data_IF_704895359373
#
_entry.id   IF_704895359373
#
_cell.length_a   1.000
_cell.length_b   1.000
_cell.length_c   1.000
_cell.angle_alpha   90.00
_cell.angle_beta   90.00
_cell.angle_gamma   90.00
#
_symmetry.space_group_name_H-M   'P 1'
#
loop_
_entity.id
_entity.type
_entity.pdbx_description
1 polymer ?
#
# COMPACT_ATOMS: atom_id res chain seq x y z
N UNK A 1 -30.84 27.10 21.80
CA UNK A 1 -30.54 26.45 22.68
C UNK A 1 -29.35 27.40 23.74
N UNK A 2 -29.47 28.22 24.89
CA UNK A 2 -28.58 28.08 25.89
C UNK A 2 -29.03 27.25 27.38
N UNK A 3 -28.88 25.89 27.65
CA UNK A 3 -28.67 25.06 28.69
C UNK A 3 -27.61 24.60 29.04
N UNK A 4 -27.51 25.00 29.99
CA UNK A 4 -26.59 24.56 31.18
C UNK A 4 -26.55 23.27 30.99
N UNK A 5 -25.18 22.64 30.56
CA UNK A 5 -24.67 21.54 31.67
C UNK A 5 -24.46 20.30 30.46
N UNK A 6 -24.54 20.43 28.86
CA UNK A 6 -24.61 19.35 28.22
C UNK A 6 -22.76 18.52 28.41
N UNK A 7 -22.48 17.84 29.34
CA UNK A 7 -21.52 17.15 29.75
C UNK A 7 -20.92 16.58 28.16
N UNK A 8 -20.27 16.46 28.15
CA UNK A 8 -19.28 15.89 26.22
C UNK A 8 -18.60 14.98 27.41
N UNK A 9 -19.11 13.86 28.24
CA UNK A 9 -18.64 13.16 28.49
C UNK A 9 -19.12 11.32 28.17
N UNK A 10 -18.00 10.98 27.67
CA UNK A 10 -18.51 9.61 27.06
C UNK A 10 -18.65 8.81 28.05
N UNK A 11 -18.37 9.06 29.65
CA UNK A 11 -19.38 7.74 30.40
C UNK A 11 -20.77 7.71 30.92
N UNK A 12 -21.60 8.83 30.31
CA UNK A 12 -23.05 9.00 30.33
C UNK A 12 -23.22 8.55 29.41
N UNK A 13 -22.69 8.76 28.43
CA UNK A 13 -23.46 8.12 27.10
C UNK A 13 -23.42 6.42 26.75
N UNK A 14 -21.92 6.07 27.52
CA UNK A 14 -22.13 4.79 27.82
C UNK A 14 -22.82 3.98 28.77
N UNK A 15 -22.96 4.63 29.83
CA UNK A 15 -24.46 3.98 30.62
C UNK A 15 -25.68 4.10 30.01
N UNK A 16 -25.50 5.30 29.33
CA UNK A 16 -27.09 5.30 28.49
C UNK A 16 -27.54 3.88 27.08
N UNK A 17 -26.34 4.19 26.45
CA UNK A 17 -26.05 2.86 25.57
C UNK A 17 -26.54 1.32 26.51
N UNK A 18 -25.75 1.33 27.49
CA UNK A 18 -25.76 0.24 27.90
C UNK A 18 -27.39 -0.10 28.68
N UNK A 19 -27.87 1.00 29.15
CA UNK A 19 -29.42 1.26 29.45
C UNK A 19 -30.42 0.61 28.68
N UNK A 20 -30.13 0.60 27.39
CA UNK A 20 -30.74 0.84 26.19
C UNK A 20 -30.72 -0.78 25.33
N UNK A 21 -29.87 -1.45 26.07
CA UNK A 21 -29.23 -2.44 25.35
C UNK A 21 -28.47 -2.29 24.09
N UNK A 22 -27.78 -1.35 24.15
CA UNK A 22 -26.62 -1.02 22.97
C UNK A 22 -25.50 -1.10 23.14
N UNK A 23 -24.01 -1.60 22.57
CA UNK A 23 -22.88 -1.74 23.25
C UNK A 23 -22.76 -0.07 22.87
N UNK A 24 -22.10 0.25 23.84
CA UNK A 24 -21.37 1.52 24.15
C UNK A 24 -20.23 2.52 23.09
N UNK A 25 -19.59 1.36 22.42
CA UNK A 25 -18.83 1.38 21.45
C UNK A 25 -19.69 1.40 20.42
N UNK A 26 -20.70 1.48 19.94
CA UNK A 26 -22.05 2.55 18.79
C UNK A 26 -21.96 3.77 19.23
N UNK A 27 -21.47 4.31 20.05
CA UNK A 27 -21.98 5.22 20.23
C UNK A 27 -20.15 6.48 19.91
N UNK A 28 -20.11 6.67 19.03
CA UNK A 28 -19.05 8.09 18.56
C UNK A 28 -18.68 9.12 19.41
N UNK A 29 -18.49 9.73 19.98
CA UNK A 29 -18.12 11.06 20.69
C UNK A 29 -17.08 11.34 19.64
N UNK A 30 -18.24 12.56 18.72
CA UNK A 30 -17.52 13.38 18.16
C UNK A 30 -16.16 14.21 18.39
N UNK A 31 -14.86 14.04 17.73
CA UNK A 31 -13.67 14.83 17.82
C UNK A 31 -13.40 15.61 17.01
N UNK A 32 -13.49 16.92 17.03
CA UNK A 32 -12.82 18.04 15.75
C UNK A 32 -11.30 18.26 15.86
N UNK A 33 -10.96 17.43 14.61
CA UNK A 33 -9.57 17.61 14.47
C UNK A 33 -9.13 19.03 13.59
N UNK A 34 -10.04 19.66 13.06
CA UNK A 34 -9.77 20.92 12.86
C UNK A 34 -9.53 22.33 13.64
N UNK A 35 -10.61 21.96 14.58
CA UNK A 35 -10.66 23.33 15.97
C UNK A 35 -9.55 23.52 16.81
N UNK A 36 -8.45 24.11 16.85
CA UNK A 36 -7.82 24.93 17.99
C UNK A 36 -8.22 25.97 18.45
N UNK A 37 -9.16 25.37 19.59
CA UNK A 37 -9.41 26.43 20.80
C UNK A 37 -9.10 26.46 21.78
N UNK A 38 -7.84 27.01 22.48
CA UNK A 38 -7.05 27.10 23.13
C UNK A 38 -7.82 28.03 24.36
N UNK A 39 -9.35 28.67 23.95
CA UNK A 39 -10.16 29.54 24.77
C UNK A 39 -11.07 29.35 25.62
N UNK A 40 -11.37 28.09 24.79
CA UNK A 40 -12.49 27.63 26.02
C UNK A 40 -12.61 26.87 26.46
N UNK A 41 -12.94 26.75 28.08
CA UNK A 41 -12.55 25.64 29.30
C UNK A 41 -13.52 24.42 28.71
N UNK A 42 -14.33 23.88 27.67
CA UNK A 42 -15.02 23.15 27.16
C UNK A 42 -13.95 22.22 26.49
N UNK A 43 -13.43 21.06 27.41
CA UNK A 43 -12.01 19.88 27.49
C UNK A 43 -12.50 18.91 25.69
N UNK A 44 -12.33 20.06 24.66
CA UNK A 44 -11.91 19.34 23.75
C UNK A 44 -11.05 19.54 22.42
N UNK A 45 -9.85 19.04 22.68
CA UNK A 45 -8.82 19.61 22.02
C UNK A 45 -8.64 19.21 20.81
N UNK A 46 -8.42 19.89 19.53
CA UNK A 46 -8.05 19.21 18.11
C UNK A 46 -6.75 19.01 17.52
N UNK A 47 -6.82 19.64 16.67
CA UNK A 47 -5.32 19.06 15.40
C UNK A 47 -4.27 17.97 16.25
N UNK A 48 -3.17 17.87 16.44
CA UNK A 48 -2.14 17.29 17.32
C UNK A 48 -2.91 16.75 18.65
N UNK A 49 -3.60 17.41 19.56
CA UNK A 49 -4.07 17.28 20.87
C UNK A 49 -5.46 16.22 20.83
N UNK A 50 -5.75 15.52 19.52
CA UNK A 50 -6.63 14.83 19.18
C UNK A 50 -6.96 13.66 20.08
N UNK A 51 -5.52 13.08 20.20
CA UNK A 51 -5.36 12.17 20.91
C UNK A 51 -6.08 11.96 22.03
N UNK A 52 -5.76 12.89 23.30
CA UNK A 52 -6.31 13.22 24.62
C UNK A 52 -8.18 12.69 24.63
N UNK A 53 -8.54 13.33 23.66
CA UNK A 53 -10.01 13.79 23.62
C UNK A 53 -10.43 11.66 23.19
N UNK A 54 -9.12 11.31 22.64
CA UNK A 54 -9.66 9.59 21.86
C UNK A 54 -9.06 8.77 22.89
N UNK A 55 -8.33 9.00 23.69
CA UNK A 55 -7.66 8.39 25.31
C UNK A 55 -9.18 8.66 26.33
N UNK A 56 -10.03 9.60 26.69
CA UNK A 56 -10.98 9.87 27.00
C UNK A 56 -12.03 8.97 26.45
N UNK A 57 -12.72 9.28 25.59
CA UNK A 57 -13.44 8.24 25.19
C UNK A 57 -13.25 6.21 25.19
N UNK A 58 -11.86 5.82 25.16
CA UNK A 58 -11.26 4.51 25.16
C UNK A 58 -11.57 4.25 26.76
N UNK A 59 -11.09 5.59 27.62
CA UNK A 59 -11.14 5.30 29.28
C UNK A 59 -12.75 5.35 29.55
N UNK A 60 -13.71 5.95 28.52
CA UNK A 60 -14.87 5.80 29.13
C UNK A 60 -15.57 4.36 28.19
N UNK A 61 -15.10 3.67 27.41
CA UNK A 61 -15.79 2.27 27.16
C UNK A 61 -16.23 2.86 25.77
N UNK A 62 -15.98 4.10 25.29
CA UNK A 62 -17.08 4.69 23.99
C UNK A 62 -15.90 4.53 22.58
N UNK A 63 -16.93 4.99 21.61
CA UNK A 63 -15.74 5.22 20.25
C UNK A 63 -15.94 6.93 20.27
N UNK A 64 -14.53 7.17 19.19
CA UNK A 64 -14.43 8.14 18.99
C UNK A 64 -14.38 8.45 17.70
N UNK A 65 -15.43 9.27 17.32
CA UNK A 65 -15.01 9.90 15.76
C UNK A 65 -14.50 11.27 14.97
N UNK A 66 -14.13 10.80 14.33
CA UNK A 66 -13.28 12.21 13.90
C UNK A 66 -13.14 12.84 13.04
N UNK A 67 -13.97 14.01 13.07
CA UNK A 67 -14.13 15.30 12.20
C UNK A 67 -13.47 15.85 11.66
N UNK A 68 -12.95 16.13 9.93
CA UNK A 68 -12.08 16.68 9.56
C UNK A 68 -11.12 16.00 9.58
N UNK A 69 -10.31 14.74 9.69
CA UNK A 69 -9.11 14.57 9.83
C UNK A 69 -8.55 14.86 8.60
N UNK A 70 -9.05 15.15 7.46
CA UNK A 70 -8.58 15.57 6.35
C UNK A 70 -7.63 17.01 6.25
N UNK A 71 -7.52 17.51 7.56
CA UNK A 71 -7.03 18.54 8.08
C UNK A 71 -5.34 18.03 7.61
N UNK A 72 -4.91 17.17 8.13
CA UNK A 72 -3.24 16.96 7.92
C UNK A 72 -2.72 17.01 6.61
N UNK A 73 -4.00 17.05 5.13
CA UNK A 73 -4.01 16.89 3.95
C UNK A 73 -4.21 18.66 4.00
N UNK A 74 -5.21 19.21 3.84
CA UNK A 74 -5.39 20.22 3.80
C UNK A 74 -4.49 21.29 4.43
N UNK A 75 -4.01 21.25 5.28
CA UNK A 75 -2.82 22.30 5.68
C UNK A 75 -1.34 21.91 5.19
N UNK A 76 -1.54 21.08 4.28
CA UNK A 76 0.14 21.04 4.14
C UNK A 76 0.52 21.56 2.91
N UNK A 77 1.82 21.83 2.80
CA UNK A 77 2.13 22.56 1.90
C UNK A 77 3.05 22.30 0.89
N UNK A 78 3.39 20.31 0.77
CA UNK A 78 3.82 19.76 0.18
C UNK A 78 3.32 18.29 0.61
N UNK A 79 3.72 16.85 -0.63
CA UNK A 79 2.89 15.84 0.17
C UNK A 79 4.22 15.20 1.23
N UNK A 80 5.65 15.32 1.05
CA UNK A 80 5.82 15.40 2.81
C UNK A 80 6.07 15.81 3.59
N UNK A 81 4.79 17.39 3.84
CA UNK A 81 4.67 17.48 5.06
C UNK A 81 2.89 17.16 5.25
N UNK A 82 2.37 16.48 4.61
CA UNK A 82 1.09 15.81 4.56
C UNK A 82 1.69 15.06 5.52
N UNK A 83 2.59 14.14 5.13
CA UNK A 83 3.03 12.76 5.56
C UNK A 83 3.54 12.64 6.78
N UNK A 84 3.74 14.07 7.04
CA UNK A 84 4.79 14.33 8.49
C UNK A 84 3.45 14.80 9.37
N UNK A 85 2.72 15.69 8.93
CA UNK A 85 1.15 16.12 9.45
C UNK A 85 0.25 14.61 9.94
N UNK A 86 0.02 13.51 9.07
CA UNK A 86 -0.32 12.68 9.26
C UNK A 86 0.47 11.27 10.17
N UNK A 87 1.64 11.17 10.24
CA UNK A 87 2.41 10.57 11.25
C UNK A 87 2.08 10.98 12.48
N UNK A 88 1.85 12.79 12.61
CA UNK A 88 1.69 12.96 13.89
C UNK A 88 0.62 12.97 14.45
N UNK A 89 -0.43 13.17 13.60
CA UNK A 89 -2.11 12.61 14.06
C UNK A 89 -2.05 11.02 14.52
N UNK A 90 -1.72 9.96 14.08
CA UNK A 90 -2.01 8.85 14.28
C UNK A 90 -0.87 8.45 15.34
N UNK A 91 0.57 8.77 15.54
CA UNK A 91 1.42 8.27 16.18
C UNK A 91 1.86 9.15 17.11
N UNK A 92 2.23 10.43 16.89
CA UNK A 92 2.89 11.45 17.26
C UNK A 92 4.09 11.35 17.42
N UNK A 93 4.81 11.88 19.05
CA UNK A 93 6.06 12.35 18.26
C UNK A 93 7.28 10.74 18.98
N UNK A 94 6.77 9.84 19.16
CA UNK A 94 7.02 8.52 19.55
C UNK A 94 7.18 7.88 18.14
N UNK A 95 7.11 6.51 18.57
CA UNK A 95 7.67 5.46 17.27
C UNK A 95 6.66 4.51 17.19
N UNK A 96 5.84 4.01 15.89
CA UNK A 96 4.93 3.40 15.45
C UNK A 96 4.65 2.16 17.28
N UNK A 97 5.14 1.43 17.28
CA UNK A 97 5.36 0.62 17.78
C UNK A 97 5.31 1.19 19.33
N UNK A 98 5.69 2.31 19.75
CA UNK A 98 5.61 3.13 20.84
C UNK A 98 5.30 4.44 20.76
N UNK A 99 4.07 4.58 20.52
CA UNK A 99 3.29 5.60 20.00
C UNK A 99 3.54 7.01 21.09
N UNK A 100 3.32 7.91 20.92
CA UNK A 100 3.28 9.23 21.84
C UNK A 100 2.48 10.25 21.80
N UNK A 101 1.67 10.90 22.28
CA UNK A 101 0.51 11.80 22.02
C UNK A 101 0.04 11.86 20.32
N UNK A 102 -0.25 10.62 20.43
CA UNK A 102 -0.69 10.39 18.95
C UNK A 102 -1.78 9.34 18.81
N UNK A 103 -2.98 9.37 18.24
CA UNK A 103 -4.19 8.09 18.28
C UNK A 103 -3.85 7.00 18.51
N UNK A 104 -2.39 6.13 18.02
CA UNK A 104 -2.10 4.86 18.34
C UNK A 104 -1.41 4.96 19.59
N UNK A 105 -1.47 5.65 20.59
CA UNK A 105 -1.44 5.68 21.71
C UNK A 105 -2.31 5.31 22.61
N UNK A 106 -3.37 5.17 22.16
CA UNK A 106 -4.76 5.10 22.73
C UNK A 106 -5.29 3.69 22.35
N UNK A 107 -5.46 3.77 20.92
CA UNK A 107 -5.87 2.91 20.40
C UNK A 107 -4.73 1.79 19.51
N UNK A 108 -4.45 0.62 19.81
CA UNK A 108 -3.90 -0.31 19.49
C UNK A 108 -4.46 -0.65 17.80
N UNK A 109 -3.66 -0.81 16.84
CA UNK A 109 -3.38 -1.51 15.52
C UNK A 109 -4.53 -2.70 15.28
N UNK A 110 -5.08 -2.90 14.47
CA UNK A 110 -5.38 -4.24 13.99
C UNK A 110 -4.43 -5.05 13.41
N UNK A 111 -4.61 -6.46 13.17
CA UNK A 111 -4.15 -7.01 12.43
C UNK A 111 -4.49 -7.10 10.89
N UNK A 112 -3.57 -7.49 10.16
CA UNK A 112 -4.04 -6.95 8.87
C UNK A 112 -5.00 -8.34 8.31
N UNK A 113 -5.95 -8.16 7.31
CA UNK A 113 -7.01 -9.14 6.71
C UNK A 113 -6.10 -10.67 6.64
N UNK A 114 -6.84 -11.97 7.42
CA UNK A 114 -6.66 -13.26 7.01
C UNK A 114 -6.34 -13.71 6.03
N UNK A 115 -6.77 -13.06 4.90
CA UNK A 115 -7.47 -14.09 3.99
C UNK A 115 -5.80 -13.67 2.94
N UNK A 116 -5.29 -15.21 1.98
CA UNK A 116 -4.28 -15.27 1.48
C UNK A 116 -5.78 -14.91 -0.07
N UNK A 117 -4.33 -14.65 -1.30
CA UNK A 117 -3.20 -13.82 -1.04
C UNK A 117 -2.91 -12.55 -0.90
N UNK A 118 -1.88 -12.27 0.18
CA UNK A 118 -1.80 -10.73 0.50
C UNK A 118 -0.58 -10.46 -0.38
N UNK A 119 -0.27 -9.13 -0.61
CA UNK A 119 -0.07 -8.15 -1.84
C UNK A 119 0.05 -6.93 -1.22
N UNK A 120 1.45 -6.46 -1.34
CA UNK A 120 1.77 -4.77 -1.61
C UNK A 120 3.27 -4.78 -2.21
N UNK A 121 3.28 -3.20 -2.93
CA UNK A 121 4.29 -2.36 -3.10
C UNK A 121 4.18 -1.42 -2.70
N UNK A 122 3.95 -1.52 -1.39
CA UNK A 122 4.21 0.15 -0.77
C UNK A 122 3.78 1.24 -1.53
N UNK A 123 2.36 0.70 -3.01
CA UNK A 123 2.01 2.21 -3.43
C UNK A 123 1.04 2.85 -2.06
N UNK A 124 1.30 4.00 -2.17
CA UNK A 124 0.45 4.97 -1.24
C UNK A 124 -0.90 5.59 -2.28
N UNK A 125 -1.06 5.26 -3.81
CA UNK A 125 -2.37 5.32 -4.10
C UNK A 125 -2.05 6.93 -4.81
N UNK A 126 -0.79 7.23 -4.65
CA UNK A 126 -0.46 8.05 -5.60
C UNK A 126 1.00 8.26 -6.31
N UNK A 127 1.29 9.27 -7.29
CA UNK A 127 2.58 8.71 -7.98
C UNK A 127 2.81 10.33 -8.45
N UNK A 128 4.13 10.62 -7.28
CA UNK A 128 5.07 12.04 -7.77
C UNK A 128 5.82 12.24 -8.39
N UNK A 129 6.06 11.10 -8.91
CA UNK A 129 7.35 11.07 -9.65
C UNK A 129 6.93 10.18 -11.20
N UNK A 130 6.87 8.97 -10.34
CA UNK A 130 7.03 7.74 -11.77
C UNK A 130 6.65 6.77 -11.72
N UNK A 131 5.70 6.19 -12.67
CA UNK A 131 5.14 4.77 -12.35
C UNK A 131 6.50 3.70 -12.58
N UNK A 132 6.69 2.94 -12.03
CA UNK A 132 7.16 1.65 -11.90
C UNK A 132 6.81 0.16 -12.45
N UNK A 133 7.25 -0.33 -12.91
CA UNK A 133 7.12 -1.72 -13.58
C UNK A 133 7.96 -2.88 -13.73
N UNK A 134 8.09 -3.79 -12.71
CA UNK A 134 8.68 -4.73 -12.62
C UNK A 134 10.47 -4.03 -12.83
N UNK A 135 10.53 -2.78 -11.70
CA UNK A 135 11.56 -1.80 -11.43
C UNK A 135 12.30 -1.15 -12.81
N UNK A 136 11.30 -0.85 -13.58
CA UNK A 136 11.57 -0.26 -14.75
C UNK A 136 10.64 0.69 -14.91
N UNK A 137 11.64 1.73 -14.92
CA UNK A 137 10.38 3.36 -15.14
C UNK A 137 9.94 3.35 -16.14
N UNK A 138 8.44 4.08 -16.22
CA UNK A 138 7.68 3.76 -17.50
C UNK A 138 8.15 5.15 -17.60
N UNK A 139 8.07 4.95 -19.70
CA UNK A 139 8.12 6.39 -20.13
C UNK A 139 7.05 7.01 -20.39
N UNK A 140 6.31 8.49 -19.81
CA UNK A 140 5.38 9.41 -19.89
C UNK A 140 4.72 9.15 -18.88
N UNK A 141 4.89 8.61 -18.09
CA UNK A 141 4.34 8.29 -16.71
C UNK A 141 3.82 10.15 -15.82
N UNK A 142 2.80 10.78 -15.89
CA UNK A 142 2.81 11.93 -15.12
C UNK A 142 2.27 11.72 -13.58
N UNK A 143 2.65 12.99 -12.90
CA UNK A 143 2.16 12.71 -11.16
C UNK A 143 0.36 12.31 -11.84
N UNK A 144 -0.01 11.33 -10.76
CA UNK A 144 -1.44 11.29 -10.61
C UNK A 144 -1.95 11.08 -8.91
N UNK A 145 -2.79 10.73 -8.74
CA UNK A 145 -3.45 10.30 -7.33
C UNK A 145 -4.68 9.42 -8.09
N UNK A 146 -4.64 8.29 -7.58
CA UNK A 146 -5.86 6.89 -7.66
C UNK A 146 -5.74 6.17 -6.48
N UNK A 147 -6.62 6.74 -5.31
CA UNK A 147 -6.86 5.91 -4.11
C UNK A 147 -6.95 4.09 -4.59
N UNK A 148 -7.45 4.11 -5.83
CA UNK A 148 -7.81 2.42 -5.69
C UNK A 148 -6.90 1.26 -6.21
N UNK A 149 -5.20 2.31 -6.21
CA UNK A 149 -4.20 1.93 -6.46
C UNK A 149 -3.40 2.07 -4.95
N UNK A 150 -4.00 2.24 -4.30
CA UNK A 150 -3.05 2.31 -2.76
C UNK A 150 -3.27 0.62 -1.60
N UNK A 151 -2.25 0.20 -1.58
CA UNK A 151 -2.15 -0.94 -1.20
C UNK A 151 -2.28 -1.10 -0.18
N UNK A 152 -1.98 -2.37 0.64
CA UNK A 152 -1.69 -2.61 2.11
C UNK A 152 -0.51 -1.94 2.42
N UNK A 153 -0.35 -0.67 3.39
CA UNK A 153 0.71 -0.59 3.86
C UNK A 153 1.06 -0.65 5.14
N UNK A 154 2.84 -0.48 5.72
CA UNK A 154 2.87 -1.20 6.70
C UNK A 154 1.95 -1.11 8.01
N UNK A 155 1.85 -1.84 9.25
CA UNK A 155 1.27 -1.64 10.40
C UNK A 155 1.59 -0.79 10.72
N UNK A 156 2.88 -0.45 11.09
CA UNK A 156 3.90 0.26 11.95
C UNK A 156 4.84 1.23 10.77
N UNK A 157 4.31 2.55 11.07
CA UNK A 157 5.07 3.42 10.06
C UNK A 157 5.51 4.81 11.18
N UNK A 158 6.79 4.60 11.55
CA UNK A 158 8.12 3.08 11.16
C UNK A 158 8.25 3.21 12.60
N UNK A 159 8.68 1.84 13.14
CA UNK A 159 9.50 1.23 14.36
C UNK A 159 10.46 0.84 13.49
N UNK A 160 11.79 1.32 13.41
CA UNK A 160 13.04 0.16 14.02
C UNK A 160 13.47 0.43 15.17
N UNK A 161 14.36 -0.98 15.58
CA UNK A 161 15.17 -1.19 16.78
C UNK A 161 16.54 -1.49 16.33
N UNK A 162 17.47 -0.77 17.06
CA UNK A 162 17.04 0.38 18.48
C UNK A 162 16.86 1.31 17.66
N UNK A 163 15.92 2.13 18.49
CA UNK A 163 15.12 3.13 17.79
C UNK A 163 16.22 4.35 17.11
N UNK A 164 17.19 4.22 16.78
CA UNK A 164 17.87 5.60 16.47
C UNK A 164 18.63 5.78 15.54
N UNK A 165 18.86 4.04 15.21
CA UNK A 165 19.95 3.92 14.12
C UNK A 165 19.55 4.05 12.47
N UNK A 166 18.41 3.34 12.51
CA UNK A 166 17.64 3.40 11.13
C UNK A 166 16.65 4.47 10.09
N UNK A 167 17.21 4.95 8.74
CA UNK A 167 16.15 6.05 8.35
C UNK A 167 14.92 4.61 7.84
N UNK A 168 13.87 4.91 7.76
CA UNK A 168 12.99 4.17 7.03
C UNK A 168 12.15 4.95 6.62
N UNK A 169 11.39 5.34 5.38
CA UNK A 169 10.40 5.99 4.54
C UNK A 169 10.35 5.39 3.34
N UNK A 170 9.25 6.29 2.66
CA UNK A 170 8.46 5.37 1.36
C UNK A 170 9.40 6.08 0.38
N UNK A 171 9.94 5.64 -0.33
CA UNK A 171 10.94 6.06 -1.01
C UNK A 171 9.94 6.62 -3.23
N UNK A 172 9.43 7.87 -3.65
CA UNK A 172 9.13 8.03 -4.67
C UNK A 172 9.71 8.05 -5.59
N UNK A 173 10.67 7.90 -5.80
CA UNK A 173 12.00 7.78 -6.45
C UNK A 173 12.58 7.17 -7.60
N UNK A 174 12.18 5.73 -6.64
CA UNK A 174 12.37 4.66 -7.02
C UNK A 174 11.93 3.41 -6.32
N UNK A 175 11.43 2.56 -6.91
CA UNK A 175 10.39 1.80 -7.01
C UNK A 175 10.67 0.18 -8.10
N UNK A 176 9.74 -1.15 -7.61
CA UNK A 176 9.66 -2.15 -7.99
C UNK A 176 7.98 -1.80 -9.41
N UNK A 177 7.20 -1.79 -8.26
CA UNK A 177 6.35 -1.99 -8.88
C UNK A 177 5.50 -0.48 -8.27
N UNK A 178 4.55 0.25 -9.29
CA UNK A 178 3.82 1.33 -8.93
C UNK A 178 4.62 2.68 -8.34
N UNK A 179 4.12 3.48 -7.35
CA UNK A 179 4.60 4.70 -7.38
C UNK A 179 5.47 4.95 -6.10
N UNK A 180 5.94 4.08 -5.15
CA UNK A 180 6.66 4.08 -4.42
C UNK A 180 7.03 2.50 -4.26
N UNK A 181 8.36 2.66 -2.95
CA UNK A 181 9.01 1.38 -2.57
C UNK A 181 9.32 2.07 -1.06
N UNK A 182 9.85 0.77 -0.28
CA UNK A 182 10.20 0.75 1.52
C UNK A 182 11.38 0.79 1.19
N UNK A 183 12.42 2.38 1.75
CA UNK A 183 13.76 2.63 1.81
C UNK A 183 13.97 2.48 3.30
N UNK A 184 15.05 1.66 3.15
CA UNK A 184 15.96 1.68 4.91
C UNK A 184 17.26 1.77 4.65
N UNK A 185 17.71 2.46 5.50
CA UNK A 185 19.11 2.90 5.88
C UNK A 185 19.23 3.00 7.10
N UNK A 186 20.85 1.69 7.41
CA UNK A 186 21.17 2.17 8.94
C UNK A 186 22.77 2.29 8.82
N UNK A 187 23.37 2.71 9.81
CA UNK A 187 24.94 2.12 10.33
C UNK A 187 25.05 0.92 10.76
N UNK A 188 24.13 0.53 11.87
CA UNK A 188 24.10 -0.89 12.11
C UNK A 188 22.99 -1.62 11.78
N UNK A 189 23.12 -2.67 12.66
CA UNK A 189 21.76 -3.80 12.40
C UNK A 189 20.90 -3.33 12.81
N UNK A 190 19.40 -3.58 12.00
CA UNK A 190 18.40 -3.20 12.75
C UNK A 190 16.75 -4.40 12.29
N UNK A 191 16.08 -4.07 13.22
CA UNK A 191 15.26 -4.80 12.63
C UNK A 191 14.08 -3.56 12.89
N UNK A 192 13.13 -3.85 11.54
CA UNK A 192 11.92 -3.23 11.09
C UNK A 192 10.74 -3.42 10.85
N UNK A 193 9.81 -3.10 11.99
CA UNK A 193 8.62 -4.00 12.52
C UNK A 193 7.30 -3.39 10.83
N UNK A 194 7.16 -4.18 10.46
CA UNK A 194 6.42 -3.79 9.00
C UNK A 194 4.87 -4.22 9.19
N UNK A 195 4.43 -5.66 9.83
CA UNK A 195 2.93 -5.86 9.58
C UNK A 195 2.57 -6.89 10.56
N UNK A 196 1.79 -6.12 11.25
CA UNK A 196 1.13 -7.01 12.48
C UNK A 196 0.22 -7.80 11.86
N UNK A 197 -0.07 -9.27 12.04
CA UNK A 197 -0.91 -10.40 10.95
C UNK A 197 -1.39 -11.24 11.72
N UNK A 198 -2.25 -12.04 11.37
CA UNK A 198 -3.03 -12.77 11.78
C UNK A 198 -3.44 -13.89 10.46
N UNK A 199 -2.66 -14.54 9.67
CA UNK A 199 -2.63 -15.13 8.44
C UNK A 199 -2.17 -16.66 8.82
N UNK A 200 -3.05 -17.47 8.64
CA UNK A 200 -2.97 -18.88 8.44
C UNK A 200 -2.03 -19.14 7.43
N UNK A 201 -1.25 -19.94 7.70
CA UNK A 201 -0.20 -21.00 7.24
C UNK A 201 -0.36 -22.04 6.45
N UNK A 202 -1.40 -21.85 5.37
CA UNK A 202 -1.95 -23.15 4.21
C UNK A 202 -0.67 -24.16 4.55
N UNK A 203 -0.90 -25.38 4.01
CA UNK A 203 0.40 -26.47 3.84
C UNK A 203 1.30 -25.84 3.03
N UNK A 204 1.08 -25.20 1.94
CA UNK A 204 2.18 -24.90 0.99
C UNK A 204 1.66 -23.16 1.23
N UNK A 205 3.03 -22.40 1.28
CA UNK A 205 3.19 -20.97 1.64
C UNK A 205 3.87 -20.00 1.18
N UNK A 206 3.81 -19.72 -0.02
CA UNK A 206 5.46 -18.94 -0.41
C UNK A 206 5.15 -17.26 0.13
N UNK A 207 6.36 -17.08 0.07
CA UNK A 207 6.67 -15.40 0.41
C UNK A 207 7.86 -15.29 -0.58
N UNK A 208 7.27 -14.25 -1.68
CA UNK A 208 8.05 -13.79 -2.57
C UNK A 208 8.34 -12.49 -1.98
N UNK A 209 9.41 -11.62 -2.24
CA UNK A 209 9.64 -10.04 -2.14
C UNK A 209 10.88 -9.74 -3.43
N UNK A 210 10.82 -8.85 -3.87
CA UNK A 210 11.09 -7.67 -4.58
C UNK A 210 12.60 -6.75 -3.89
N UNK A 211 13.55 -7.05 -4.33
CA UNK A 211 14.51 -5.91 -3.38
C UNK A 211 15.90 -5.45 -3.97
N UNK A 212 15.97 -4.14 -4.28
CA UNK A 212 17.53 -3.24 -4.83
C UNK A 212 18.18 -3.53 -2.83
N UNK A 213 19.20 -4.63 -3.44
CA UNK A 213 20.13 -5.10 -2.05
C UNK A 213 21.54 -5.88 -2.70
N UNK A 214 22.37 -4.47 -3.03
CA UNK A 214 23.73 -4.72 -3.84
C UNK A 214 24.36 -5.75 -2.70
N UNK A 215 23.79 -5.06 -1.72
CA UNK A 215 24.79 -6.03 -0.45
C UNK A 215 24.47 -6.84 0.35
N UNK A 216 23.31 -7.57 -0.19
CA UNK A 216 22.59 -8.72 0.80
C UNK A 216 22.32 -8.40 2.02
N UNK A 217 22.19 -7.13 2.67
CA UNK A 217 22.05 -6.81 3.77
C UNK A 217 20.34 -6.28 4.29
N UNK A 218 19.62 -6.85 3.41
CA UNK A 218 18.30 -7.01 3.48
C UNK A 218 17.60 -8.60 3.35
N UNK A 219 16.67 -8.90 4.83
CA UNK A 219 16.43 -10.06 5.31
C UNK A 219 14.59 -10.03 5.32
N UNK A 220 13.48 -11.00 5.67
CA UNK A 220 12.69 -10.71 6.19
C UNK A 220 12.39 -11.55 7.36
N UNK A 221 11.82 -11.16 8.66
CA UNK A 221 11.50 -11.85 9.78
C UNK A 221 10.07 -12.34 10.13
N UNK A 222 10.07 -13.61 9.63
CA UNK A 222 8.64 -14.16 10.24
C UNK A 222 7.90 -14.79 11.67
N UNK A 223 6.65 -14.15 12.35
CA UNK A 223 7.06 -14.73 13.53
C UNK A 223 5.46 -15.10 13.68
N UNK A 224 5.35 -16.15 14.46
CA UNK A 224 4.29 -17.53 14.30
C UNK A 224 4.09 -17.22 15.88
N UNK A 225 2.45 -17.64 15.63
CA UNK A 225 1.93 -17.44 17.04
C UNK A 225 2.11 -18.11 18.18
N UNK A 226 3.29 -19.68 18.01
CA UNK A 226 3.80 -20.25 19.05
C UNK A 226 5.07 -19.93 19.16
N UNK A 227 5.48 -18.98 19.29
CA UNK A 227 6.51 -17.75 19.46
C UNK A 227 7.58 -18.18 18.69
N UNK A 228 8.05 -19.37 17.53
CA UNK A 228 9.08 -19.47 16.50
C UNK A 228 9.01 -18.03 15.38
N UNK A 229 10.14 -17.92 15.24
CA UNK A 229 10.63 -17.04 14.31
C UNK A 229 11.53 -17.58 13.34
N UNK A 230 11.49 -17.66 11.87
CA UNK A 230 12.51 -17.97 10.62
C UNK A 230 12.92 -16.54 10.43
N UNK A 231 14.03 -16.58 9.86
CA UNK A 231 14.45 -15.46 8.89
C UNK A 231 14.60 -16.40 7.43
N UNK A 232 14.18 -15.07 6.47
CA UNK A 232 13.82 -15.30 5.23
C UNK A 232 15.59 -14.13 4.92
N UNK A 233 16.62 -14.75 4.16
CA UNK A 233 18.05 -14.18 3.54
C UNK A 233 18.11 -14.63 2.68
N UNK A 234 19.48 -14.42 1.93
CA UNK A 234 20.12 -14.79 0.79
C UNK A 234 21.08 -16.40 1.08
N UNK A 235 21.07 -16.93 2.35
CA UNK A 235 22.34 -17.75 2.81
C UNK A 235 21.31 -18.60 3.79
N UNK A 236 21.10 -20.26 3.58
CA UNK A 236 20.66 -21.12 5.24
C UNK A 236 21.49 -21.26 5.96
N UNK A 237 20.67 -21.10 6.90
CA UNK A 237 21.23 -21.37 8.53
C UNK A 237 20.07 -21.93 9.69
N UNK A 238 20.58 -22.18 11.05
CA UNK A 238 19.77 -22.11 12.04
C UNK A 238 18.92 -21.37 11.86
N UNK A 239 17.27 -21.62 11.74
CA UNK A 239 16.20 -20.50 11.81
C UNK A 239 16.25 -19.89 10.84
N UNK A 240 17.03 -20.15 9.48
CA UNK A 240 17.13 -19.46 8.16
C UNK A 240 16.70 -20.54 7.27
N UNK A 241 15.51 -19.84 6.02
CA UNK A 241 15.67 -20.32 5.32
C UNK A 241 15.76 -19.23 3.73
N UNK A 242 16.88 -20.06 3.04
CA UNK A 242 17.32 -19.80 1.92
C UNK A 242 15.97 -19.60 0.74
N UNK A 243 16.40 -18.52 0.00
CA UNK A 243 15.11 -18.38 -1.30
C UNK A 243 15.15 -19.93 -2.33
N UNK A 244 14.24 -20.42 -2.78
CA UNK A 244 14.30 -21.56 -3.73
C UNK A 244 14.41 -21.32 -5.13
N UNK A 245 14.48 -19.45 -5.42
CA UNK A 245 14.94 -18.99 -6.50
C UNK A 245 15.08 -17.86 -6.61
N UNK A 246 16.20 -17.30 -7.04
CA UNK A 246 16.05 -15.89 -7.09
C UNK A 246 16.56 -15.49 -8.68
N UNK A 247 15.75 -14.48 -9.33
CA UNK A 247 15.83 -13.93 -10.45
C UNK A 247 15.85 -12.42 -10.46
N UNK A 248 17.06 -12.06 -11.06
CA UNK A 248 17.51 -10.65 -11.53
C UNK A 248 16.12 -9.85 -12.15
N UNK A 249 15.82 -8.36 -11.63
CA UNK A 249 15.03 -7.76 -12.50
C UNK A 249 15.58 -6.35 -12.88
N UNK A 250 14.30 -5.71 -13.91
CA UNK A 250 15.44 -4.48 -13.88
C UNK A 250 15.63 -3.60 -12.94
N UNK A 251 15.66 -1.80 -13.46
CA UNK A 251 16.89 -1.74 -12.15
C UNK A 251 17.25 -2.07 -10.91
N UNK A 252 17.97 -3.08 -11.22
CA UNK A 252 18.74 -3.72 -10.16
C UNK A 252 17.98 -4.37 -9.20
N UNK A 253 17.11 -4.79 -9.12
CA UNK A 253 16.17 -5.61 -7.92
C UNK A 253 16.62 -6.61 -8.41
N UNK A 254 15.90 -7.43 -7.07
CA UNK A 254 16.26 -9.11 -7.08
C UNK A 254 14.49 -9.57 -6.64
N UNK A 255 14.13 -10.36 -7.31
CA UNK A 255 13.02 -11.30 -6.90
C UNK A 255 13.63 -12.91 -6.06
N UNK A 256 13.39 -12.78 -4.56
CA UNK A 256 13.46 -14.24 -3.91
C UNK A 256 12.09 -14.71 -3.50
N UNK A 257 12.24 -16.00 -3.59
CA UNK A 257 10.64 -16.66 -3.45
C UNK A 257 11.30 -17.94 -2.17
N UNK A 258 10.46 -18.09 -1.18
CA UNK A 258 10.42 -18.90 -0.03
C UNK A 258 9.28 -19.72 0.10
N UNK A 259 9.68 -21.30 -0.44
CA UNK A 259 8.89 -21.51 -0.16
C UNK A 259 8.85 -22.42 1.67
N UNK A 260 7.85 -21.91 2.50
CA UNK A 260 7.57 -22.22 3.88
C UNK A 260 6.98 -24.02 4.01
N UNK A 261 8.00 -24.65 4.04
CA UNK A 261 7.57 -26.02 4.06
C UNK A 261 6.84 -26.76 5.04
N UNK A 262 6.20 -27.61 5.48
CA UNK A 262 4.89 -28.41 5.89
C UNK A 262 5.20 -28.37 7.70
N UNK A 263 6.51 -27.93 7.77
CA UNK A 263 7.15 -27.80 9.53
C UNK A 263 6.07 -26.63 9.92
N UNK A 264 5.43 -25.40 8.97
CA UNK A 264 4.84 -24.49 9.43
C UNK A 264 3.13 -24.75 9.27
N UNK A 265 3.13 -25.33 8.54
CA UNK A 265 1.38 -25.87 8.14
C UNK A 265 0.63 -25.72 9.68
N UNK A 266 -0.83 -24.93 9.09
CA UNK A 266 -1.53 -24.93 10.09
C UNK A 266 -1.35 -23.57 11.25
N UNK A 267 0.27 -23.42 11.34
CA UNK A 267 0.44 -22.07 12.50
C UNK A 267 -0.21 -20.71 11.60
N UNK A 268 -0.13 -19.76 12.54
CA UNK A 268 -0.87 -18.58 12.30
C UNK A 268 0.84 -17.14 12.17
N UNK A 269 0.81 -16.74 11.07
CA UNK A 269 1.77 -15.99 10.97
C UNK A 269 1.26 -14.47 11.95
N UNK A 270 2.50 -13.95 12.61
CA UNK A 270 1.40 -12.84 14.01
C UNK A 270 2.29 -11.44 13.20
N UNK A 271 3.59 -11.36 12.18
CA UNK A 271 4.23 -10.74 12.40
C UNK A 271 5.34 -10.87 10.93
N UNK A 272 5.74 -9.88 10.50
CA UNK A 272 6.57 -9.80 9.07
C UNK A 272 7.47 -8.39 9.36
N UNK A 273 8.42 -8.94 9.60
CA UNK A 273 9.62 -7.71 9.97
C UNK A 273 10.71 -7.70 8.62
N UNK A 274 11.44 -6.49 8.78
CA UNK A 274 12.58 -6.31 7.85
C UNK A 274 13.94 -6.55 8.69
N UNK A 275 14.54 -7.37 8.87
CA UNK A 275 15.92 -7.16 9.13
C UNK A 275 17.23 -6.83 8.38
N UNK A 276 17.75 -5.93 8.95
CA UNK A 276 18.89 -5.08 8.17
C UNK A 276 20.16 -5.23 8.81
N UNK A 277 20.70 -5.57 8.03
CA UNK A 277 22.19 -6.13 8.59
C UNK A 277 23.14 -4.95 9.01
N UNK A 278 22.36 -3.49 8.28
CA UNK A 278 23.47 -2.28 8.96
C UNK A 278 24.57 -2.22 7.38
N UNK A 279 25.41 -1.50 7.71
CA UNK A 279 26.76 -0.57 6.86
C UNK A 279 26.33 0.22 5.98
N UNK A 280 25.41 1.35 6.33
CA UNK A 280 25.64 2.57 5.48
C UNK A 280 25.52 2.53 4.22
N UNK A 281 24.98 1.57 3.80
CA UNK A 281 24.32 1.13 2.29
C UNK A 281 23.05 1.30 2.36
N UNK A 282 22.03 1.89 1.12
CA UNK A 282 20.60 1.88 0.90
C UNK A 282 20.20 0.58 0.56
N UNK A 283 19.02 0.06 1.06
CA UNK A 283 18.08 -0.90 0.01
C UNK A 283 16.61 -0.67 0.25
N UNK A 284 16.43 -0.99 -1.03
CA UNK A 284 14.54 -0.69 -1.09
C UNK A 284 14.09 -2.30 -1.14
N UNK A 285 13.04 -2.34 -0.02
CA UNK A 285 12.29 -3.21 -0.33
C UNK A 285 10.59 -2.59 -1.52
N UNK A 286 10.82 -3.85 -2.60
CA UNK A 286 9.56 -2.60 -3.55
C UNK A 286 8.30 -3.59 -3.47
N UNK A 287 8.02 -4.75 -3.39
CA UNK A 287 7.03 -5.63 -3.02
C UNK A 287 7.23 -7.19 -2.05
N UNK A 288 6.39 -7.33 -1.62
CA UNK A 288 6.12 -7.86 -0.56
C UNK A 288 4.88 -9.44 -1.43
N UNK A 289 4.96 -10.29 -1.39
CA UNK A 289 3.75 -11.10 -1.90
C UNK A 289 3.73 -12.19 -0.64
N UNK A 290 2.31 -12.70 -0.04
CA UNK A 290 2.19 -13.91 0.62
C UNK A 290 0.87 -15.17 -0.12
N UNK A 291 1.54 -15.87 -0.65
CA UNK A 291 0.16 -16.40 -1.21
C UNK A 291 0.63 -18.23 -1.00
N UNK A 292 -0.75 -18.79 -1.37
CA UNK A 292 0.12 -20.61 -1.43
C UNK A 292 0.65 -20.88 -2.47
N UNK A 293 1.06 -20.04 -3.54
CA UNK A 293 1.56 -20.63 -4.46
C UNK A 293 1.94 -19.41 -5.33
N UNK A 294 3.55 -18.98 -6.15
CA UNK A 294 2.98 -18.19 -7.52
C UNK A 294 2.21 -18.43 -8.72
N UNK A 295 1.31 -17.80 -8.88
CA UNK A 295 0.64 -17.82 -10.44
C UNK A 295 0.77 -16.77 -10.99
N UNK A 296 1.23 -17.07 -12.70
CA UNK A 296 1.06 -16.16 -13.46
C UNK A 296 -0.25 -16.42 -14.25
N UNK A 297 -0.44 -15.63 -14.28
CA UNK A 297 -1.88 -15.38 -15.04
C UNK A 297 -1.98 -15.82 -16.46
N UNK A 298 -3.05 -16.64 -17.04
CA UNK A 298 -3.20 -16.58 -18.58
C UNK A 298 -3.92 -14.76 -18.72
N UNK A 299 -3.72 -14.70 -20.22
CA UNK A 299 -3.89 -13.23 -20.86
C UNK A 299 -5.44 -13.19 -21.31
N UNK A 300 -5.58 -11.63 -21.40
CA UNK A 300 -7.17 -11.62 -21.19
C UNK A 300 -7.54 -11.83 -22.59
N UNK A 301 -9.13 -12.24 -22.86
CA UNK A 301 -9.92 -12.51 -23.83
C UNK A 301 -10.60 -11.64 -24.48
N UNK A 302 -10.83 -11.72 -25.68
CA UNK A 302 -12.07 -11.10 -26.30
C UNK A 302 -11.94 -9.73 -26.02
N UNK A 303 -10.71 -9.17 -26.22
CA UNK A 303 -10.46 -7.35 -26.31
C UNK A 303 -10.97 -7.04 -27.03
N UNK A 304 -11.71 -5.72 -27.00
CA UNK A 304 -12.25 -5.06 -27.97
C UNK A 304 -12.24 -3.79 -27.30
N UNK A 305 -12.26 -2.68 -28.61
CA UNK A 305 -12.10 -0.77 -28.54
C UNK A 305 -12.86 -0.20 -28.96
N UNK A 306 -13.79 0.86 -28.37
CA UNK A 306 -14.80 1.30 -29.20
C UNK A 306 -14.23 2.42 -28.81
N UNK A 307 -13.80 3.41 -29.78
CA UNK A 307 -13.67 4.23 -29.95
C UNK A 307 -14.65 5.71 -29.53
N UNK A 308 -14.51 6.97 -28.40
CA UNK A 308 -15.27 7.44 -28.26
C UNK A 308 -15.23 9.03 -28.31
N UNK A 309 -15.84 9.61 -28.60
CA UNK A 309 -15.98 10.98 -29.24
C UNK A 309 -15.30 12.29 -28.33
N UNK A 310 -14.03 12.13 -28.77
CA UNK A 310 -13.09 13.12 -27.42
C UNK A 310 -13.83 14.14 -27.48
N UNK A 311 -13.48 15.15 -26.38
CA UNK A 311 -13.84 16.53 -26.29
C UNK A 311 -12.10 17.30 -26.75
N UNK A 312 -11.36 16.60 -26.66
CA UNK A 312 -9.79 17.37 -26.74
C UNK A 312 -9.61 16.90 -28.19
N UNK A 313 -8.92 17.64 -28.70
CA UNK A 313 -8.55 17.08 -30.26
C UNK A 313 -7.32 16.44 -30.18
N UNK A 314 -6.39 17.09 -29.16
CA UNK A 314 -4.99 16.55 -29.48
C UNK A 314 -4.99 14.80 -28.83
N UNK A 315 -5.64 13.99 -28.19
CA UNK A 315 -6.06 12.86 -27.87
C UNK A 315 -7.19 11.93 -28.33
N UNK A 316 -6.76 10.64 -28.36
CA UNK A 316 -7.97 9.68 -28.98
C UNK A 316 -8.33 8.86 -27.89
N UNK A 317 -9.39 8.72 -27.78
CA UNK A 317 -9.90 8.22 -26.26
C UNK A 317 -10.63 7.16 -27.09
N UNK A 318 -10.35 5.99 -26.35
CA UNK A 318 -10.81 4.66 -26.66
C UNK A 318 -11.58 3.94 -25.49
N UNK A 319 -12.48 3.29 -25.05
CA UNK A 319 -13.09 2.29 -24.12
C UNK A 319 -12.81 1.13 -24.63
N UNK A 320 -12.02 0.55 -23.97
CA UNK A 320 -11.52 -0.71 -23.81
C UNK A 320 -12.22 -1.79 -23.05
N UNK A 321 -12.76 -2.88 -23.12
CA UNK A 321 -12.96 -4.39 -22.90
C UNK A 321 -12.59 -5.34 -22.89
N UNK A 322 -12.46 -6.24 -22.04
CA UNK A 322 -12.05 -7.86 -21.98
C UNK A 322 -12.81 -8.30 -21.21
N UNK A 323 -12.22 -9.81 -22.07
CA UNK A 323 -12.91 -10.65 -20.52
C UNK A 323 -11.72 -11.24 -19.60
N UNK A 324 -11.80 -11.43 -18.45
CA UNK A 324 -11.10 -11.85 -17.30
C UNK A 324 -10.28 -13.24 -17.54
N UNK A 325 -9.24 -13.63 -17.27
CA UNK A 325 -8.69 -14.79 -17.27
C UNK A 325 -9.27 -15.66 -16.13
N UNK A 326 -9.06 -17.08 -16.02
CA UNK A 326 -9.07 -17.51 -14.71
C UNK A 326 -8.18 -17.44 -13.52
N UNK A 327 -8.91 -17.22 -12.47
CA UNK A 327 -8.18 -17.04 -10.86
C UNK A 327 -8.54 -15.63 -10.30
N UNK A 328 -7.49 -15.37 -9.80
CA UNK A 328 -7.02 -14.32 -9.21
C UNK A 328 -6.77 -13.45 -9.74
N UNK A 329 -7.05 -11.82 -10.10
CA UNK A 329 -6.78 -11.14 -10.66
C UNK A 329 -6.85 -9.74 -9.83
N UNK A 330 -5.24 -9.08 -9.47
CA UNK A 330 -4.96 -7.78 -8.77
C UNK A 330 -5.39 -6.67 -9.60
N UNK A 331 -5.10 -6.55 -10.48
CA UNK A 331 -5.61 -5.72 -11.57
C UNK A 331 -4.92 -5.64 -13.00
N UNK A 332 -4.96 -4.62 -13.86
CA UNK A 332 -4.15 -5.29 -15.31
C UNK A 332 -3.47 -3.95 -15.87
N UNK A 333 -2.42 -3.77 -16.50
CA UNK A 333 -1.87 -2.69 -17.05
C UNK A 333 -1.90 -2.50 -18.01
N UNK A 334 -2.17 -1.30 -18.50
CA UNK A 334 -2.90 -0.95 -19.84
C UNK A 334 -1.68 -0.14 -20.49
N UNK A 335 -1.27 -0.66 -21.50
CA UNK A 335 -0.27 0.18 -22.66
C UNK A 335 -0.79 0.51 -23.69
N UNK A 336 -0.60 1.57 -24.95
CA UNK A 336 -0.64 2.22 -25.58
C UNK A 336 0.45 2.37 -26.80
N UNK A 337 0.21 2.38 -27.86
CA UNK A 337 1.10 2.64 -28.71
C UNK A 337 0.74 3.57 -29.54
N UNK A 338 1.60 5.11 -29.95
CA UNK A 338 1.23 5.74 -31.40
C UNK A 338 2.78 6.09 -31.73
N UNK A 339 3.95 5.73 -31.30
CA UNK A 339 5.09 5.36 -31.70
C UNK A 339 5.91 4.40 -30.70
N UNK A 340 6.03 4.96 -29.70
CA UNK A 340 6.66 4.12 -28.70
C UNK A 340 5.82 3.69 -27.70
N UNK A 341 5.51 2.56 -27.11
CA UNK A 341 4.94 1.98 -25.77
C UNK A 341 4.80 2.72 -24.97
N UNK A 342 3.89 3.21 -24.38
CA UNK A 342 3.54 4.37 -22.97
C UNK A 342 2.65 3.22 -22.31
N UNK A 343 2.48 2.99 -21.37
CA UNK A 343 1.75 2.56 -19.94
C UNK A 343 0.73 4.21 -19.48
N UNK A 344 -0.22 3.61 -20.14
CA UNK A 344 -1.28 4.49 -20.20
C UNK A 344 -2.20 4.50 -18.41
N UNK A 345 -2.47 3.57 -17.86
CA UNK A 345 -2.74 2.89 -16.52
C UNK A 345 -3.14 2.28 -15.99
N UNK A 346 -3.41 2.08 -15.23
CA UNK A 346 -4.42 0.67 -14.00
C UNK A 346 -5.79 0.43 -13.84
N UNK A 347 -5.96 -0.51 -14.66
CA UNK A 347 -7.63 -1.40 -14.23
C UNK A 347 -7.96 -2.14 -13.63
N UNK A 348 -8.79 -1.96 -12.19
CA UNK A 348 -9.52 -2.90 -11.37
C UNK A 348 -10.25 -3.30 -11.93
N UNK A 349 -11.11 -3.20 -12.90
CA UNK A 349 -12.13 -3.73 -13.82
C UNK A 349 -11.87 -4.28 -15.28
N UNK A 350 -12.77 -4.83 -15.79
CA UNK A 350 -12.43 -5.51 -17.13
C UNK A 350 -12.78 -4.20 -18.18
N UNK A 351 -12.19 -3.43 -18.17
CA UNK A 351 -12.55 -1.59 -18.65
C UNK A 351 -12.13 -1.13 -18.21
N UNK A 352 -11.36 -0.17 -19.27
CA UNK A 352 -10.43 0.95 -19.19
C UNK A 352 -10.60 1.87 -20.14
N UNK A 353 -10.72 3.37 -19.80
CA UNK A 353 -10.79 4.55 -20.48
C UNK A 353 -9.52 4.54 -21.19
N UNK A 354 -8.56 4.46 -22.23
CA UNK A 354 -7.18 4.54 -22.35
C UNK A 354 -7.79 6.11 -23.41
N UNK A 355 -6.36 6.77 -22.83
CA UNK A 355 -6.42 7.95 -23.91
C UNK A 355 -4.96 8.36 -23.88
N UNK A 356 -4.51 7.89 -26.07
CA UNK A 356 -3.42 8.38 -26.34
C UNK A 356 -3.32 9.72 -26.63
N UNK A 357 -2.03 10.37 -26.59
CA UNK A 357 -1.55 11.51 -27.37
C UNK A 357 -2.03 11.35 -28.76
N UNK A 358 -2.77 12.44 -29.88
CA UNK A 358 -2.61 12.51 -31.15
C UNK A 358 -1.16 12.67 -31.23
N UNK A 359 -1.03 11.88 -32.82
CA UNK A 359 0.16 11.91 -33.48
C UNK A 359 0.08 11.15 -34.81
N UNK A 360 1.50 11.05 -35.75
CA UNK A 360 1.42 10.60 -36.70
C UNK A 360 0.89 9.62 -37.23
N UNK A 361 0.66 8.44 -36.17
CA UNK A 361 0.32 7.05 -36.56
C UNK A 361 -1.17 6.57 -36.90
N UNK A 362 -1.45 6.05 -37.66
CA UNK A 362 -3.00 5.67 -38.32
C UNK A 362 -3.21 4.28 -37.61
N UNK A 363 -2.71 4.02 -36.92
CA UNK A 363 -3.15 3.05 -35.86
C UNK A 363 -2.56 2.61 -35.13
N UNK A 364 -3.78 2.63 -34.10
CA UNK A 364 -3.14 2.52 -32.00
C UNK A 364 -3.13 1.17 -31.98
N UNK A 365 -1.86 0.78 -30.87
CA UNK A 365 -2.22 -0.94 -30.65
C UNK A 365 -2.01 -0.65 -28.88
N UNK A 366 -3.18 -1.17 -28.67
CA UNK A 366 -3.74 -1.80 -27.15
C UNK A 366 -2.72 -2.34 -26.50
N UNK A 367 -2.54 -2.84 -25.23
CA UNK A 367 -1.98 -4.07 -25.05
C UNK A 367 -2.67 -4.04 -23.53
N UNK A 368 -3.21 -4.94 -22.89
CA UNK A 368 -3.90 -5.44 -21.80
C UNK A 368 -2.92 -6.44 -20.74
N UNK A 369 -2.13 -6.62 -20.28
CA UNK A 369 -1.58 -7.09 -19.22
C UNK A 369 -1.72 -7.62 -17.79
N UNK A 370 -2.86 -8.72 -17.42
CA UNK A 370 -3.22 -8.90 -16.20
C UNK A 370 -1.77 -9.17 -15.32
N UNK A 371 -2.15 -8.79 -13.66
CA UNK A 371 -1.83 -9.14 -12.83
C UNK A 371 -2.26 -10.28 -11.66
N UNK A 372 -1.60 -11.46 -11.62
CA UNK A 372 -2.34 -12.43 -10.00
C UNK A 372 -2.59 -11.84 -8.93
N UNK A 373 -2.98 -11.91 -8.40
CA UNK A 373 -3.38 -11.49 -6.37
C UNK A 373 -2.21 -11.92 -6.06
N UNK A 374 -1.89 -13.29 -6.58
CA UNK A 374 -0.38 -14.01 -5.92
C UNK A 374 1.06 -13.08 -6.12
N UNK A 375 0.98 -11.94 -7.31
CA UNK A 375 1.93 -10.98 -7.48
C UNK A 375 2.71 -11.44 -8.85
N UNK A 376 2.53 -11.98 -9.68
CA UNK A 376 2.92 -12.08 -10.68
C UNK A 376 2.40 -11.99 -12.06
N UNK A 377 3.03 -11.23 -12.80
CA UNK A 377 2.80 -10.57 -14.16
C UNK A 377 2.49 -11.34 -15.80
N UNK A 378 1.00 -11.45 -16.14
CA UNK A 378 1.58 -12.42 -17.51
C UNK A 378 3.01 -11.72 -18.55
N UNK A 379 3.64 -12.73 -18.45
CA UNK A 379 4.74 -11.67 -19.90
C UNK A 379 4.54 -11.20 -21.01
N UNK A 380 4.90 -9.82 -21.12
CA UNK A 380 4.11 -9.37 -21.84
C UNK A 380 4.10 -9.59 -23.44
N UNK A 381 5.19 -10.38 -23.99
CA UNK A 381 5.03 -11.07 -25.48
C UNK A 381 3.77 -11.91 -25.31
N UNK A 382 2.88 -12.41 -24.23
CA UNK A 382 1.46 -13.23 -24.41
C UNK A 382 0.60 -12.26 -24.18
N UNK A 383 0.86 -10.97 -23.62
CA UNK A 383 -0.28 -10.15 -23.48
C UNK A 383 -1.26 -10.04 -24.91
N UNK A 384 -2.44 -9.58 -24.44
CA UNK A 384 -3.73 -9.53 -25.61
C UNK A 384 -3.14 -8.24 -26.21
N UNK A 385 -3.40 -8.06 -27.51
CA UNK A 385 -3.13 -6.65 -28.17
C UNK A 385 -4.14 -6.55 -28.83
N UNK A 386 -4.58 -5.10 -29.33
CA UNK A 386 -5.88 -4.86 -30.02
C UNK A 386 -5.40 -3.60 -30.98
N UNK A 387 -5.40 -3.68 -32.21
CA UNK A 387 -4.79 -2.27 -33.37
C UNK A 387 -6.10 -1.81 -33.73
N UNK A 388 -5.90 -0.57 -33.76
CA UNK A 388 -7.50 0.29 -34.22
C UNK A 388 -6.95 1.24 -35.29
N UNK A 389 -7.79 1.81 -36.29
CA UNK A 389 -7.34 2.94 -37.05
C UNK A 389 -7.27 4.03 -36.14
N UNK A 390 -6.81 5.11 -36.12
CA UNK A 390 -7.03 6.36 -35.79
C UNK A 390 -8.27 6.94 -36.07
N UNK A 391 -9.21 7.66 -35.61
CA UNK A 391 -10.47 8.29 -36.06
C UNK A 391 -9.95 9.48 -36.74
N UNK A 392 -10.45 9.73 -38.53
CA UNK A 392 -10.45 10.70 -39.10
C UNK A 392 -10.35 11.92 -38.36
N UNK A 393 -11.33 12.19 -37.48
CA UNK A 393 -11.73 13.15 -37.22
C UNK A 393 -10.42 13.96 -35.92
N UNK A 394 -9.27 12.99 -35.66
CA UNK A 394 -8.41 13.64 -34.59
C UNK A 394 -7.05 13.42 -35.80
N UNK A 395 -7.16 12.79 -37.00
CA UNK A 395 -5.58 12.34 -37.96
C UNK A 395 -5.61 14.22 -38.68
N UNK A 396 -6.02 14.74 -38.17
CA UNK A 396 -5.79 16.39 -38.82
C UNK A 396 -5.60 17.66 -37.85
N UNK A 397 -5.28 17.18 -36.60
CA UNK A 397 -5.19 18.25 -35.93
C UNK A 397 -3.69 18.61 -35.30
#
# INVERSE_FOLDING_TARGET
FTGSGSSTDPSLSAALATKNGRSPFDVYTGVDVFQNNPASGQGMVGQFQTYQTVADCVAAGTSAGLFAASWTYQQATSYDDYLQRDRQLWIGTGSACEPADGIAASIPPRPIPQNLPIFTSFSMGNLIEAMWIDGAKQPGSAPFGDLSQQDLLPTWRFCARPAASASVSFDSTFAYNGGTSLLVSSVGPELVHLFLCNTLVPGELHITYNAYDPANTLSLLVTFSEGTSIVLAAEEGTDVIAPTWVVPQAGGFSTRAYALGDAFAGGTITGIDLLYAGGGVQANLGDVHIAEAPVVPAGVTSLAGTPLQGCDPTTVSTQLTWTAPSGDIAWYDVYGNNDTRIWLGRAYANTYVAQVPAGSAEILTFTVQPMSASGFRQPLASAATLSLPVPANVASA
#
